data_IF_516527519006
#
_entry.id   IF_516527519006
#
_cell.length_a   1.000
_cell.length_b   1.000
_cell.length_c   1.000
_cell.angle_alpha   90.00
_cell.angle_beta   90.00
_cell.angle_gamma   90.00
#
_symmetry.space_group_name_H-M   'P 1'
#
loop_
_entity.id
_entity.type
_entity.pdbx_description
1 polymer ?
#
# COMPACT_ATOMS: atom_id res chain seq x y z
N UNK A 1 15.97 36.12 49.95
CA UNK A 1 16.58 34.40 49.46
C UNK A 1 15.97 33.94 50.05
N UNK A 2 15.15 33.14 48.97
CA UNK A 2 14.50 31.71 50.03
C UNK A 2 14.73 30.91 48.31
N UNK A 3 15.05 30.12 48.49
CA UNK A 3 15.15 28.87 47.92
C UNK A 3 14.04 27.95 47.78
N UNK A 4 13.51 27.45 46.78
CA UNK A 4 12.38 26.64 46.09
C UNK A 4 13.08 25.71 45.88
N UNK A 5 12.75 24.51 46.27
CA UNK A 5 12.87 23.16 46.10
C UNK A 5 11.98 22.12 45.28
N UNK A 6 12.02 22.33 44.42
CA UNK A 6 10.98 21.18 43.36
C UNK A 6 10.90 20.35 43.26
N UNK A 7 10.16 19.00 44.25
CA UNK A 7 10.14 17.85 44.39
C UNK A 7 9.97 17.18 42.53
N UNK A 8 10.99 16.44 42.59
CA UNK A 8 10.42 15.82 40.87
C UNK A 8 9.64 14.54 41.43
N UNK A 9 8.56 14.59 40.58
CA UNK A 9 7.66 12.91 40.85
C UNK A 9 8.20 12.03 40.13
N UNK A 10 9.06 10.81 39.88
CA UNK A 10 9.33 9.84 38.88
C UNK A 10 7.67 9.19 38.90
N UNK A 11 7.46 9.27 37.96
CA UNK A 11 6.30 8.48 37.37
C UNK A 11 7.00 6.99 36.81
N UNK A 12 6.69 5.75 38.19
CA UNK A 12 6.74 4.26 37.51
C UNK A 12 6.10 3.90 36.52
N UNK A 13 6.52 3.69 35.71
CA UNK A 13 6.30 2.66 34.56
C UNK A 13 5.81 1.11 34.88
N UNK A 14 4.95 0.29 35.20
CA UNK A 14 4.84 -0.65 35.32
C UNK A 14 4.67 -1.70 33.81
N UNK A 15 5.76 -2.12 33.85
CA UNK A 15 5.71 -3.17 32.30
C UNK A 15 5.01 -4.30 33.01
N UNK A 16 3.81 -4.56 32.67
CA UNK A 16 3.35 -5.84 32.14
C UNK A 16 3.58 -6.52 31.17
N UNK A 17 4.41 -7.82 31.40
CA UNK A 17 4.66 -8.63 30.42
C UNK A 17 3.78 -9.91 30.87
N UNK A 18 2.81 -9.97 29.24
CA UNK A 18 1.74 -10.66 28.75
C UNK A 18 2.24 -12.03 28.14
N UNK A 19 2.59 -13.31 29.45
CA UNK A 19 3.22 -14.40 28.71
C UNK A 19 1.77 -15.26 28.06
N UNK A 20 2.12 -14.77 26.19
CA UNK A 20 1.30 -16.00 25.58
C UNK A 20 2.12 -17.22 25.54
N UNK A 21 0.91 -17.99 26.04
CA UNK A 21 1.44 -19.55 26.19
C UNK A 21 0.85 -20.37 24.97
N UNK A 22 1.68 -20.90 23.79
CA UNK A 22 2.19 -21.04 22.90
C UNK A 22 2.08 -22.74 23.71
N UNK A 23 1.03 -23.43 23.46
CA UNK A 23 0.54 -24.78 23.94
C UNK A 23 1.17 -25.37 22.08
N UNK A 24 2.16 -25.92 21.99
CA UNK A 24 2.75 -26.73 21.26
C UNK A 24 2.38 -28.38 21.54
N UNK A 25 1.64 -28.99 20.82
CA UNK A 25 1.20 -29.99 21.08
C UNK A 25 2.08 -31.18 19.93
N UNK A 26 3.30 -31.78 21.06
CA UNK A 26 4.19 -32.38 20.98
C UNK A 26 4.01 -33.78 20.98
N UNK A 27 3.61 -34.99 20.39
CA UNK A 27 3.26 -36.20 20.83
C UNK A 27 4.42 -37.23 20.79
N UNK A 28 5.05 -37.84 21.66
CA UNK A 28 6.43 -38.35 22.23
C UNK A 28 5.91 -39.74 21.43
N UNK A 29 7.00 -40.60 21.47
CA UNK A 29 7.30 -41.63 20.42
C UNK A 29 8.54 -42.61 19.38
N UNK A 30 9.55 -42.64 19.94
CA UNK A 30 10.63 -43.34 21.14
C UNK A 30 11.24 -44.22 20.63
N UNK A 31 12.67 -43.89 20.75
CA UNK A 31 13.55 -45.16 20.38
C UNK A 31 15.12 -44.76 20.35
N UNK A 32 15.51 -44.89 21.83
CA UNK A 32 16.98 -44.81 21.83
C UNK A 32 18.00 -45.80 21.78
N UNK A 33 19.54 -45.10 21.06
CA UNK A 33 20.31 -46.54 21.30
C UNK A 33 21.94 -45.38 21.85
N UNK A 34 22.47 -45.85 22.31
CA UNK A 34 24.26 -45.02 22.47
C UNK A 34 25.21 -44.77 21.62
N UNK A 35 25.99 -43.31 21.57
CA UNK A 35 27.23 -43.34 21.01
C UNK A 35 28.00 -41.98 21.47
N UNK A 36 29.28 -42.33 22.20
CA UNK A 36 30.31 -41.40 22.07
C UNK A 36 30.72 -40.52 21.19
N UNK A 37 30.67 -39.45 21.92
CA UNK A 37 31.90 -39.51 23.10
C UNK A 37 33.18 -38.46 22.40
N UNK A 38 33.67 -37.50 22.30
CA UNK A 38 34.65 -36.80 21.41
C UNK A 38 35.46 -35.28 21.77
N UNK A 39 35.85 -35.07 23.12
CA UNK A 39 36.71 -33.73 22.73
C UNK A 39 37.96 -33.74 22.12
N UNK A 40 38.28 -32.27 21.50
CA UNK A 40 39.08 -32.33 20.10
C UNK A 40 39.51 -30.58 20.09
N UNK A 41 40.07 -29.89 20.71
CA UNK A 41 40.82 -28.95 20.76
C UNK A 41 40.90 -27.97 19.40
N UNK A 42 41.43 -26.65 19.89
CA UNK A 42 41.24 -25.14 19.55
C UNK A 42 42.25 -25.12 18.56
N UNK A 43 42.36 -24.90 16.88
CA UNK A 43 43.67 -24.42 16.79
C UNK A 43 43.12 -23.15 15.66
N UNK A 44 43.71 -21.79 16.06
CA UNK A 44 43.49 -20.74 14.78
C UNK A 44 44.91 -20.68 14.19
N UNK A 45 44.75 -20.49 13.07
CA UNK A 45 45.67 -20.33 12.03
C UNK A 45 45.41 -20.05 10.37
N UNK A 46 45.70 -18.64 10.05
CA UNK A 46 46.26 -18.43 9.07
C UNK A 46 47.10 -17.58 8.50
N UNK A 47 46.88 -16.89 7.37
CA UNK A 47 46.13 -17.31 6.15
C UNK A 47 47.41 -17.49 4.82
N UNK A 48 47.52 -17.86 3.63
CA UNK A 48 48.02 -17.61 2.69
C UNK A 48 47.52 -18.22 1.22
N UNK A 49 48.09 -17.17 0.34
CA UNK A 49 47.43 -16.90 -1.00
C UNK A 49 47.65 -17.46 -2.02
N UNK A 50 46.78 -17.94 -3.45
CA UNK A 50 46.76 -17.85 -4.44
C UNK A 50 47.31 -19.17 -5.59
N UNK A 51 46.79 -20.13 -5.96
CA UNK A 51 48.11 -20.33 -6.97
C UNK A 51 47.17 -21.47 -7.57
N UNK A 52 46.76 -21.37 -8.96
CA UNK A 52 46.26 -23.29 -9.67
C UNK A 52 44.85 -23.69 -9.97
N UNK A 53 44.62 -23.06 -11.35
CA UNK A 53 44.11 -24.15 -12.16
C UNK A 53 44.99 -24.55 -13.24
N UNK A 54 45.10 -25.53 -14.43
CA UNK A 54 43.22 -25.75 -14.25
C UNK A 54 42.21 -27.47 -14.76
N UNK A 55 41.10 -27.10 -14.55
CA UNK A 55 40.37 -28.29 -15.95
C UNK A 55 39.32 -28.29 -16.46
N UNK A 56 39.83 -28.19 -18.06
CA UNK A 56 38.45 -28.54 -18.96
C UNK A 56 38.27 -29.97 -19.43
N UNK A 57 36.94 -30.59 -20.13
CA UNK A 57 36.13 -29.98 -20.51
C UNK A 57 34.73 -30.32 -20.56
N UNK A 58 33.09 -30.65 -20.84
CA UNK A 58 32.98 -30.06 -21.82
C UNK A 58 31.27 -29.53 -21.32
N UNK A 59 30.33 -28.99 -22.80
CA UNK A 59 30.40 -29.73 -24.32
C UNK A 59 29.24 -28.31 -25.09
N UNK A 60 29.37 -28.43 -26.24
CA UNK A 60 28.66 -27.49 -27.25
C UNK A 60 27.02 -27.50 -27.30
N UNK A 61 26.62 -26.65 -27.21
CA UNK A 61 25.88 -25.68 -28.91
C UNK A 61 24.94 -24.80 -28.18
N UNK A 62 25.02 -23.72 -29.37
CA UNK A 62 23.99 -22.52 -29.70
C UNK A 62 23.24 -23.65 -30.99
N UNK A 63 22.10 -22.97 -31.46
CA UNK A 63 21.73 -21.67 -32.33
C UNK A 63 20.53 -20.89 -32.19
N UNK A 64 21.31 -19.79 -32.61
CA UNK A 64 19.85 -18.85 -33.45
C UNK A 64 18.54 -19.27 -33.76
N UNK A 65 17.84 -18.38 -33.74
CA UNK A 65 16.95 -17.87 -34.12
C UNK A 65 15.59 -17.13 -33.63
N UNK A 66 14.38 -16.14 -33.53
CA UNK A 66 14.51 -15.28 -34.92
C UNK A 66 14.01 -13.88 -34.61
N UNK A 67 14.59 -13.09 -35.84
CA UNK A 67 13.56 -12.08 -36.04
C UNK A 67 12.94 -12.25 -37.15
N UNK A 68 12.01 -11.65 -37.06
CA UNK A 68 11.19 -11.55 -38.67
C UNK A 68 10.28 -10.36 -39.13
N UNK A 69 10.03 -9.83 -40.19
CA UNK A 69 9.66 -9.02 -40.30
C UNK A 69 8.31 -8.63 -41.34
N UNK A 70 7.96 -7.11 -42.13
CA UNK A 70 7.16 -6.95 -42.63
C UNK A 70 5.67 -6.49 -42.15
N UNK A 71 5.27 -5.36 -42.74
CA UNK A 71 5.18 -4.34 -43.48
C UNK A 71 4.08 -3.77 -43.68
N UNK A 72 4.08 -2.35 -45.06
CA UNK A 72 3.16 -1.42 -45.28
C UNK A 72 1.93 -1.02 -44.33
N UNK A 73 1.41 0.03 -45.05
CA UNK A 73 1.50 1.13 -45.74
C UNK A 73 0.12 2.06 -45.07
N UNK A 74 0.67 3.19 -45.62
CA UNK A 74 -0.73 4.71 -45.54
C UNK A 74 0.07 5.77 -45.67
N UNK A 75 0.64 6.01 -46.63
CA UNK A 75 0.83 7.45 -47.37
C UNK A 75 -0.50 8.09 -48.03
N UNK A 76 -1.07 9.04 -47.06
CA UNK A 76 -2.00 9.84 -47.62
C UNK A 76 -1.90 11.08 -48.51
N UNK A 77 -0.65 10.93 -49.43
CA UNK A 77 -1.11 12.16 -50.04
C UNK A 77 -2.31 12.93 -50.98
N UNK A 78 -2.93 14.08 -50.48
CA UNK A 78 -4.17 14.99 -51.36
C UNK A 78 -3.35 16.07 -51.67
N UNK A 79 -2.74 16.19 -52.84
CA UNK A 79 -2.62 17.77 -53.30
C UNK A 79 -4.12 18.11 -53.78
N UNK A 80 -4.59 19.60 -54.54
CA UNK A 80 -5.27 19.11 -55.88
C UNK A 80 -3.90 20.70 -56.27
N UNK A 81 -3.49 20.27 -57.98
CA UNK A 81 -2.62 21.41 -58.68
C UNK A 81 -3.43 22.37 -59.12
N UNK A 82 -3.35 23.82 -58.76
CA UNK A 82 -3.18 24.98 -59.70
C UNK A 82 -1.88 25.86 -60.22
N UNK A 83 -2.06 25.80 -61.51
CA UNK A 83 -0.64 26.61 -61.96
C UNK A 83 -1.59 27.11 -63.48
N UNK A 84 -1.50 28.61 -64.00
CA UNK A 84 0.04 29.09 -64.30
C UNK A 84 -0.17 30.57 -64.43
N UNK A 85 0.95 30.70 -65.11
CA UNK A 85 1.58 32.65 -65.21
C UNK A 85 1.05 33.43 -64.49
N UNK A 86 1.96 34.70 -64.21
CA UNK A 86 3.31 35.21 -65.74
C UNK A 86 3.70 36.62 -65.68
N UNK A 87 4.74 37.19 -65.39
CA UNK A 87 5.70 37.58 -66.65
C UNK A 87 6.91 38.52 -65.97
N UNK A 88 7.89 38.10 -66.78
CA UNK A 88 9.53 38.92 -65.82
C UNK A 88 9.20 40.33 -66.56
N UNK A 89 10.08 41.39 -65.78
CA UNK A 89 10.48 42.50 -65.98
C UNK A 89 11.18 43.06 -64.66
N UNK A 90 12.17 43.79 -65.46
CA UNK A 90 13.33 44.15 -63.83
C UNK A 90 14.03 45.35 -64.23
N UNK A 91 15.21 45.63 -64.04
CA UNK A 91 16.04 46.54 -63.68
C UNK A 91 15.50 47.72 -62.26
N UNK A 92 17.23 48.11 -62.33
CA UNK A 92 17.08 49.38 -61.57
C UNK A 92 17.06 49.68 -60.19
N UNK A 93 18.49 49.54 -59.31
CA UNK A 93 18.66 50.80 -58.40
C UNK A 93 18.01 51.62 -57.46
N UNK A 94 17.83 51.64 -55.60
CA UNK A 94 17.89 52.12 -55.20
C UNK A 94 18.44 51.77 -53.91
N UNK A 95 19.33 52.97 -53.17
CA UNK A 95 20.50 52.67 -52.08
C UNK A 95 20.19 51.62 -50.79
N UNK A 96 20.80 51.68 -50.10
CA UNK A 96 20.65 50.78 -48.77
C UNK A 96 20.34 52.19 -47.93
N UNK A 97 19.23 52.07 -47.60
CA UNK A 97 18.91 52.75 -46.14
C UNK A 97 19.73 52.02 -44.90
N UNK A 98 20.12 53.17 -43.93
CA UNK A 98 21.15 52.63 -42.78
C UNK A 98 20.17 51.79 -41.83
N UNK A 99 20.94 50.59 -41.29
CA UNK A 99 20.47 49.94 -40.52
C UNK A 99 20.04 50.33 -39.43
N UNK A 100 18.61 49.95 -38.87
CA UNK A 100 18.28 50.23 -37.27
C UNK A 100 18.95 49.85 -35.99
N UNK A 101 19.95 50.75 -35.70
CA UNK A 101 20.29 50.38 -34.40
C UNK A 101 19.80 49.41 -33.42
N UNK A 102 20.11 48.23 -32.71
CA UNK A 102 19.48 47.26 -31.84
C UNK A 102 19.13 47.87 -30.57
N UNK A 103 17.81 48.37 -30.67
CA UNK A 103 17.31 49.10 -29.77
C UNK A 103 17.44 48.00 -27.99
N UNK A 104 17.70 47.73 -27.18
CA UNK A 104 17.94 47.41 -26.03
C UNK A 104 16.48 47.30 -25.60
N UNK A 105 15.54 46.13 -26.21
CA UNK A 105 13.62 46.22 -25.82
C UNK A 105 13.99 44.75 -25.62
N UNK A 106 13.24 44.52 -24.73
CA UNK A 106 13.25 43.10 -23.92
C UNK A 106 14.33 42.45 -23.42
N UNK A 107 14.40 42.47 -22.12
CA UNK A 107 14.44 41.09 -21.54
C UNK A 107 13.44 40.52 -21.78
N UNK A 108 14.39 39.12 -22.71
CA UNK A 108 13.01 38.13 -22.77
C UNK A 108 13.08 37.45 -21.85
N UNK A 109 11.78 37.57 -20.89
CA UNK A 109 10.95 36.28 -19.89
C UNK A 109 11.58 34.92 -20.36
N UNK A 110 12.84 34.92 -19.68
CA UNK A 110 13.00 33.61 -19.74
C UNK A 110 12.08 32.22 -18.62
N UNK A 111 11.37 31.56 -20.01
CA UNK A 111 9.91 31.13 -19.37
C UNK A 111 10.64 29.66 -18.80
N UNK A 112 11.00 29.87 -17.45
CA UNK A 112 11.75 28.93 -16.82
C UNK A 112 10.25 27.40 -16.87
N UNK A 113 10.49 25.97 -17.53
CA UNK A 113 9.74 25.35 -17.63
C UNK A 113 9.68 24.45 -16.18
N UNK A 114 7.98 24.73 -15.84
CA UNK A 114 7.90 24.07 -14.50
C UNK A 114 8.32 22.56 -14.71
N UNK A 115 8.93 22.09 -13.67
CA UNK A 115 8.97 20.47 -13.38
C UNK A 115 7.72 19.88 -13.70
N UNK A 116 7.83 18.44 -13.80
CA UNK A 116 6.34 17.82 -13.65
C UNK A 116 5.76 17.86 -12.10
N UNK A 117 4.67 18.20 -11.97
CA UNK A 117 3.62 17.56 -10.90
C UNK A 117 3.49 16.28 -10.45
N UNK A 118 2.96 16.27 -8.57
CA UNK A 118 2.94 14.55 -8.76
C UNK A 118 1.98 13.89 -9.94
N UNK A 119 2.24 12.90 -10.08
CA UNK A 119 1.64 11.81 -10.68
C UNK A 119 -0.08 11.60 -10.06
N UNK A 120 -1.12 11.96 -10.60
CA UNK A 120 -2.57 11.47 -10.63
C UNK A 120 -2.44 9.93 -9.59
N UNK A 121 -3.93 9.64 -8.99
CA UNK A 121 -3.99 8.35 -8.49
C UNK A 121 -5.44 8.81 -7.83
N UNK A 122 -5.90 7.17 -7.60
CA UNK A 122 -7.55 7.69 -6.41
C UNK A 122 -7.25 8.28 -5.07
N UNK A 123 -7.83 9.06 -4.73
CA UNK A 123 -7.75 9.66 -3.28
C UNK A 123 -8.02 8.75 -1.98
N UNK A 124 -7.03 8.66 -1.27
CA UNK A 124 -7.41 7.70 -0.55
C UNK A 124 -8.57 8.32 0.68
N UNK A 125 -9.16 6.76 0.81
CA UNK A 125 -10.08 7.39 2.07
C UNK A 125 -9.35 8.02 3.16
N UNK A 126 -9.99 8.77 4.30
CA UNK A 126 -9.72 9.12 5.08
C UNK A 126 -10.67 8.84 6.16
N UNK A 127 -11.30 7.83 6.74
CA UNK A 127 -12.55 7.16 7.15
C UNK A 127 -12.74 7.89 8.80
N UNK A 128 -11.92 7.98 9.26
CA UNK A 128 -11.34 8.38 10.87
C UNK A 128 -11.23 9.85 11.05
N UNK A 129 -10.85 10.33 9.76
CA UNK A 129 -10.57 11.97 9.64
C UNK A 129 -9.33 12.24 10.43
N UNK A 130 -8.27 11.27 10.39
CA UNK A 130 -6.87 11.12 11.06
C UNK A 130 -5.70 11.52 9.59
N UNK A 131 -5.36 12.91 9.36
CA UNK A 131 -4.56 12.58 8.47
C UNK A 131 -3.50 12.03 8.63
N UNK A 132 -3.42 10.94 7.43
CA UNK A 132 -2.32 9.85 6.92
C UNK A 132 -1.53 10.63 6.39
N UNK A 133 0.02 9.41 5.66
CA UNK A 133 0.78 10.65 4.51
C UNK A 133 -0.08 10.45 3.19
N UNK A 134 -0.51 9.50 3.06
CA UNK A 134 -1.78 9.26 1.86
C UNK A 134 -2.38 10.37 1.37
N UNK A 135 -3.29 10.73 2.61
CA UNK A 135 -4.52 11.59 2.49
C UNK A 135 -3.74 13.38 1.97
N UNK A 136 -2.37 12.99 2.88
CA UNK A 136 -1.92 14.33 2.63
C UNK A 136 -1.07 14.55 1.09
N UNK A 137 -0.46 13.47 0.73
CA UNK A 137 0.16 13.16 -0.79
C UNK A 137 -1.22 13.68 -1.25
N UNK A 138 -2.45 13.37 -1.72
CA UNK A 138 -3.52 13.80 -2.44
C UNK A 138 -3.72 15.27 -1.73
N UNK A 139 -3.08 15.83 -0.76
CA UNK A 139 -3.57 17.52 -0.60
C UNK A 139 -2.48 18.02 -1.35
N UNK A 140 -1.68 17.47 -1.65
CA UNK A 140 -0.04 17.99 -2.23
C UNK A 140 -0.21 18.16 -3.86
N UNK A 141 -0.93 17.42 -4.08
CA UNK A 141 -1.47 17.03 -5.90
C UNK A 141 -1.97 18.75 -6.37
N UNK A 142 -2.51 18.85 -5.57
CA UNK A 142 -3.06 20.64 -5.74
C UNK A 142 -1.63 21.41 -5.40
N UNK A 143 -0.73 22.11 -5.98
CA UNK A 143 0.41 22.71 -5.89
C UNK A 143 0.01 23.85 -4.84
N UNK A 144 -0.88 24.67 -5.22
CA UNK A 144 -1.80 26.04 -4.33
C UNK A 144 -2.10 25.22 -2.89
N UNK A 145 -2.33 24.32 -2.24
CA UNK A 145 -2.53 23.44 -1.31
C UNK A 145 -1.05 23.09 -0.20
N UNK A 146 0.04 23.70 -1.26
CA UNK A 146 1.17 23.27 0.03
C UNK A 146 1.58 23.58 1.26
N UNK A 147 1.11 24.86 1.41
CA UNK A 147 1.10 25.30 2.56
C UNK A 147 -0.12 24.37 3.99
N UNK A 148 -1.27 24.08 3.58
CA UNK A 148 -2.55 23.28 3.87
C UNK A 148 -1.77 21.91 4.24
N UNK A 149 -1.15 21.29 3.27
CA UNK A 149 -0.55 20.27 3.60
C UNK A 149 0.27 20.07 4.77
N UNK A 150 1.55 20.92 4.42
CA UNK A 150 2.15 21.15 5.74
C UNK A 150 1.83 21.72 6.62
N UNK A 151 0.95 21.93 7.05
CA UNK A 151 0.06 21.83 8.60
C UNK A 151 -0.87 20.96 8.61
N UNK A 152 -1.17 19.88 8.20
CA UNK A 152 -1.77 19.01 8.22
C UNK A 152 -0.84 17.61 8.99
N UNK A 153 0.80 17.82 8.68
CA UNK A 153 1.59 16.81 8.99
C UNK A 153 1.84 17.23 10.85
N UNK A 154 1.84 15.65 11.52
CA UNK A 154 2.05 16.05 12.60
C UNK A 154 3.57 16.43 13.31
N UNK A 155 3.78 17.55 14.16
CA UNK A 155 5.02 18.29 14.38
C UNK A 155 5.62 17.06 14.96
N UNK A 156 6.81 16.87 14.97
CA UNK A 156 7.95 15.94 15.45
C UNK A 156 7.40 14.36 14.71
N UNK A 157 6.87 14.43 13.56
CA UNK A 157 6.47 12.97 13.00
C UNK A 157 8.39 12.27 12.42
N UNK A 158 8.84 11.18 12.93
CA UNK A 158 9.69 10.87 12.72
C UNK A 158 10.03 9.64 11.72
N UNK A 159 8.76 9.62 10.66
CA UNK A 159 8.66 8.13 9.98
C UNK A 159 8.81 8.68 8.85
N UNK A 160 9.19 7.96 7.71
CA UNK A 160 10.19 8.52 6.70
C UNK A 160 8.81 9.29 5.72
N UNK A 161 7.70 8.65 5.63
CA UNK A 161 6.86 9.64 4.81
C UNK A 161 6.59 11.01 5.39
N UNK A 162 6.49 10.71 6.75
CA UNK A 162 5.91 12.47 7.15
C UNK A 162 7.46 13.06 7.13
N UNK A 163 8.80 12.62 6.90
CA UNK A 163 9.80 13.78 6.80
C UNK A 163 9.50 13.72 5.46
N UNK A 164 9.44 12.93 4.26
CA UNK A 164 9.21 13.22 2.99
C UNK A 164 8.56 14.05 2.57
N UNK A 165 6.83 14.25 3.05
CA UNK A 165 5.87 15.20 2.66
C UNK A 165 6.28 16.73 3.55
N UNK A 166 7.16 16.37 4.29
CA UNK A 166 7.56 17.61 4.78
C UNK A 166 8.24 18.25 3.90
N UNK A 167 9.66 17.88 3.57
CA UNK A 167 10.20 18.27 2.63
C UNK A 167 10.09 18.75 1.32
N UNK A 168 9.21 17.71 0.93
CA UNK A 168 8.33 17.95 0.05
C UNK A 168 7.55 19.23 -0.39
N UNK A 169 6.65 19.82 0.95
CA UNK A 169 5.60 20.64 1.32
C UNK A 169 6.85 22.45 0.83
N UNK A 170 7.57 21.97 1.54
CA UNK A 170 8.72 22.94 2.07
C UNK A 170 9.19 23.36 0.82
N UNK A 171 9.96 22.30 0.10
CA UNK A 171 10.44 22.66 -1.77
C UNK A 171 9.15 23.36 -2.74
N UNK A 172 7.90 22.66 -2.03
CA UNK A 172 6.30 23.43 -2.87
C UNK A 172 6.36 25.13 -2.95
N UNK A 173 6.33 24.94 -1.79
CA UNK A 173 6.56 26.69 -1.40
C UNK A 173 7.86 27.46 -1.51
N UNK A 174 9.01 26.71 -1.57
CA UNK A 174 10.14 27.46 -2.02
C UNK A 174 10.13 27.73 -3.64
N UNK A 175 9.74 27.08 -4.35
CA UNK A 175 10.08 26.59 -5.82
C UNK A 175 8.75 27.81 -6.27
N UNK A 176 7.61 28.16 -5.70
CA UNK A 176 6.53 28.79 -6.11
C UNK A 176 7.46 30.57 -5.45
N UNK A 177 7.94 30.32 -4.66
CA UNK A 177 8.25 32.18 -4.27
C UNK A 177 8.00 31.84 -3.03
N UNK A 178 6.91 31.65 -2.34
CA UNK A 178 6.08 31.34 -0.97
C UNK A 178 6.81 31.23 0.32
N UNK A 179 8.07 31.13 0.34
CA UNK A 179 8.53 31.12 1.38
C UNK A 179 8.84 29.36 1.76
N UNK A 180 9.29 29.10 2.61
CA UNK A 180 9.94 27.54 2.50
C UNK A 180 11.37 27.24 2.85
N UNK A 181 11.88 25.89 2.71
CA UNK A 181 13.48 25.78 2.87
C UNK A 181 13.76 24.68 2.22
N UNK A 182 15.12 24.86 1.40
CA UNK A 182 15.43 24.13 0.54
C UNK A 182 16.74 23.01 0.78
N UNK A 183 16.78 23.48 1.97
CA UNK A 183 18.16 22.77 3.13
C UNK A 183 17.51 21.26 3.90
N UNK A 184 16.62 22.18 4.49
CA UNK A 184 15.61 20.88 5.24
C UNK A 184 14.86 19.30 4.07
N UNK A 185 14.69 20.07 2.60
CA UNK A 185 14.17 19.83 1.63
C UNK A 185 15.37 19.16 1.03
N UNK A 186 16.50 19.17 1.10
CA UNK A 186 17.28 18.54 0.23
C UNK A 186 17.98 17.54 1.57
N UNK A 187 17.94 18.11 2.45
CA UNK A 187 18.13 17.15 3.72
C UNK A 187 17.13 15.79 3.87
N UNK A 188 16.13 15.95 3.70
CA UNK A 188 14.78 14.63 3.76
C UNK A 188 15.00 13.85 2.51
N UNK A 189 15.28 14.51 1.22
CA UNK A 189 15.87 13.59 -0.22
C UNK A 189 17.11 12.60 0.38
N UNK A 190 18.11 13.44 1.16
CA UNK A 190 19.05 12.46 1.59
C UNK A 190 18.67 11.60 2.24
N UNK A 191 18.43 11.99 3.24
CA UNK A 191 18.54 10.69 4.41
C UNK A 191 17.10 9.22 4.66
N UNK A 192 16.35 9.62 3.40
CA UNK A 192 15.14 8.90 2.71
C UNK A 192 15.83 8.12 1.49
N UNK A 193 16.67 8.00 0.94
CA UNK A 193 17.25 7.42 0.03
C UNK A 193 16.66 5.87 -0.05
N UNK A 194 16.01 5.22 -0.17
CA UNK A 194 15.72 3.24 -0.20
C UNK A 194 14.84 3.17 1.52
N UNK A 195 14.19 4.19 1.33
CA UNK A 195 13.31 4.33 2.92
C UNK A 195 12.27 4.51 2.69
N UNK A 196 11.72 4.83 1.57
CA UNK A 196 10.21 4.78 1.21
C UNK A 196 9.35 3.96 0.45
N UNK A 197 8.86 3.07 0.65
CA UNK A 197 8.30 1.95 0.17
C UNK A 197 7.17 1.79 -0.23
N UNK A 198 6.27 2.96 0.10
CA UNK A 198 5.14 3.35 -0.46
C UNK A 198 5.11 3.37 -2.05
N UNK A 199 3.81 3.19 -2.52
CA UNK A 199 3.80 3.37 -3.97
C UNK A 199 3.82 5.37 -4.21
N UNK A 200 2.61 6.10 -2.90
CA UNK A 200 3.08 7.56 -2.88
C UNK A 200 3.87 8.03 -2.44
N UNK A 201 4.61 7.46 -1.48
CA UNK A 201 5.93 7.59 -1.01
C UNK A 201 7.17 7.91 -2.37
N UNK A 202 7.61 6.39 -3.02
CA UNK A 202 8.49 6.57 -3.89
C UNK A 202 7.84 7.79 -5.02
N UNK A 203 6.44 8.41 -5.14
CA UNK A 203 6.07 9.06 -6.30
C UNK A 203 6.35 10.59 -5.61
N UNK A 204 6.38 11.19 -4.44
CA UNK A 204 6.70 11.96 -3.74
C UNK A 204 7.97 12.44 -4.00
N UNK A 205 8.86 11.03 -3.95
CA UNK A 205 10.58 11.27 -3.57
C UNK A 205 11.24 11.25 -4.64
N UNK A 206 10.54 11.24 -5.65
CA UNK A 206 11.19 11.51 -7.48
C UNK A 206 10.77 12.80 -7.69
N UNK A 207 9.40 13.57 -7.49
CA UNK A 207 8.97 14.80 -7.73
C UNK A 207 10.50 15.73 -7.01
N UNK A 208 10.50 15.22 -5.45
CA UNK A 208 11.14 16.25 -4.61
C UNK A 208 12.71 16.04 -5.19
N UNK A 209 13.22 14.77 -5.47
CA UNK A 209 14.57 14.96 -6.53
C UNK A 209 14.60 16.09 -7.72
N UNK A 210 13.62 16.35 -8.42
CA UNK A 210 13.13 17.05 -9.53
C UNK A 210 13.27 18.13 -9.26
N UNK A 211 12.82 18.52 -8.01
CA UNK A 211 12.54 20.41 -7.53
C UNK A 211 14.27 20.37 -7.24
N UNK A 212 14.56 19.84 -6.85
CA UNK A 212 15.91 20.43 -6.17
C UNK A 212 16.94 20.05 -7.47
N UNK A 213 16.45 19.17 -8.61
CA UNK A 213 17.62 19.23 -9.53
C UNK A 213 17.14 20.27 -10.68
N UNK A 214 15.70 21.09 -10.34
CA UNK A 214 15.20 22.70 -10.77
C UNK A 214 16.13 23.45 -9.69
N UNK A 215 16.32 23.69 -8.62
CA UNK A 215 17.02 24.71 -7.59
C UNK A 215 18.54 24.46 -7.95
N UNK A 216 18.78 23.19 -8.30
CA UNK A 216 20.23 23.49 -8.77
C UNK A 216 20.97 24.18 -9.84
N UNK A 217 19.84 23.88 -11.03
CA UNK A 217 19.81 24.58 -12.26
C UNK A 217 19.59 25.85 -12.64
N UNK A 218 18.44 26.74 -11.40
CA UNK A 218 18.06 27.41 -11.46
C UNK A 218 17.92 28.39 -9.86
N UNK A 219 19.47 28.58 -9.26
CA UNK A 219 19.58 28.97 -7.89
C UNK A 219 18.54 30.58 -7.82
N UNK A 220 17.65 30.88 -7.18
CA UNK A 220 16.65 31.66 -7.19
C UNK A 220 15.61 32.24 -8.41
N UNK A 221 15.48 30.55 -9.27
CA UNK A 221 14.61 31.14 -10.22
C UNK A 221 13.24 30.37 -9.13
N UNK A 222 11.93 30.98 -9.86
CA UNK A 222 10.96 30.47 -9.57
C UNK A 222 9.66 30.42 -10.27
N UNK A 223 9.06 29.13 -9.97
CA UNK A 223 8.03 28.55 -10.85
C UNK A 223 6.79 28.67 -10.80
N UNK A 224 5.13 28.68 -11.54
CA UNK A 224 4.18 27.99 -10.95
C UNK A 224 4.03 26.71 -11.14
N UNK A 225 3.92 26.13 -10.32
CA UNK A 225 3.50 24.46 -10.19
C UNK A 225 2.13 24.16 -10.81
N UNK A 226 1.47 23.45 -11.40
CA UNK A 226 0.06 22.89 -12.14
C UNK A 226 0.32 21.00 -11.61
N UNK A 227 -1.13 21.50 -11.19
CA UNK A 227 -1.39 19.64 -11.25
C UNK A 227 -1.41 19.04 -12.79
N UNK A 228 -0.87 17.80 -12.57
CA UNK A 228 -0.69 16.66 -13.76
C UNK A 228 -2.51 16.50 -13.97
N UNK A 229 -2.67 16.69 -15.03
CA UNK A 229 -4.25 16.17 -14.89
C UNK A 229 -4.75 15.10 -15.60
N UNK A 230 -3.36 14.30 -15.83
CA UNK A 230 -3.14 12.67 -16.13
C UNK A 230 -2.24 12.12 -16.37
N UNK A 231 -1.60 11.00 -16.49
CA UNK A 231 -0.57 10.14 -16.39
C UNK A 231 -0.79 8.95 -15.71
N UNK A 232 0.29 7.48 -15.81
CA UNK A 232 0.86 7.06 -14.81
C UNK A 232 0.14 7.30 -13.26
N UNK A 233 -0.85 6.45 -12.76
CA UNK A 233 -1.18 7.35 -10.70
C UNK A 233 0.10 6.74 -10.30
N UNK A 234 0.07 7.23 -9.49
CA UNK A 234 1.13 6.81 -8.54
C UNK A 234 1.40 5.43 -7.73
N UNK A 235 0.18 5.26 -7.84
CA UNK A 235 -0.58 3.36 -7.08
C UNK A 235 -1.17 3.11 -7.95
N UNK A 236 -1.01 1.45 -8.41
CA UNK A 236 -1.51 0.74 -9.13
C UNK A 236 -2.35 -0.39 -8.10
N UNK A 237 -3.31 -0.39 -7.38
CA UNK A 237 -4.27 -0.96 -6.38
C UNK A 237 -4.63 -2.06 -7.05
N UNK A 238 -3.89 -3.26 -6.56
CA UNK A 238 -4.90 -5.08 -7.37
C UNK A 238 -4.55 -5.80 -6.04
N UNK A 239 -5.16 -6.85 -6.40
CA UNK A 239 -4.63 -8.25 -5.57
C UNK A 239 -3.38 -8.67 -6.41
N UNK A 240 -2.27 -8.66 -5.97
CA UNK A 240 -1.32 -9.35 -6.50
C UNK A 240 -1.07 -11.05 -6.59
N UNK A 241 -1.34 -11.81 -5.89
CA UNK A 241 -1.95 -13.43 -6.02
C UNK A 241 -2.04 -13.71 -4.56
N UNK A 242 -2.95 -14.94 -4.49
CA UNK A 242 -3.54 -15.93 -3.57
C UNK A 242 -2.61 -16.96 -3.26
N UNK A 243 -2.14 -17.02 -2.01
CA UNK A 243 -1.65 -18.15 -1.12
C UNK A 243 -2.26 -19.07 -0.64
N UNK A 244 -2.64 -20.20 -0.82
CA UNK A 244 -3.39 -21.40 -0.34
C UNK A 244 -2.45 -22.12 0.86
N UNK A 245 -1.16 -21.90 0.94
CA UNK A 245 -0.47 -22.77 1.62
C UNK A 245 0.40 -23.79 0.68
N UNK A 246 -0.11 -24.09 -0.95
CA UNK A 246 0.00 -25.36 -1.10
C UNK A 246 -0.22 -25.03 -3.17
N UNK A 247 -0.34 -26.09 -4.00
CA UNK A 247 -0.41 -26.04 -4.97
C UNK A 247 -1.11 -25.10 -5.73
N UNK A 248 -2.38 -23.88 -5.20
CA UNK A 248 -3.04 -23.53 -5.74
C UNK A 248 -5.03 -23.88 -5.47
N UNK A 249 -5.23 -25.21 -4.62
CA UNK A 249 -6.01 -25.77 -4.33
C UNK A 249 -6.34 -25.44 -2.86
N UNK A 250 -7.54 -25.42 -2.39
CA UNK A 250 -8.10 -24.92 -1.10
C UNK A 250 -9.48 -25.54 -0.92
N UNK A 251 -9.61 -26.00 0.48
CA UNK A 251 -11.17 -26.12 0.93
C UNK A 251 -11.89 -25.35 1.72
N UNK A 252 -13.36 -25.87 1.78
CA UNK A 252 -14.11 -25.46 2.87
C UNK A 252 -13.52 -24.85 4.02
N UNK A 253 -13.28 -23.90 4.84
CA UNK A 253 -12.55 -23.88 6.25
C UNK A 253 -10.96 -23.59 6.29
N UNK A 254 -10.60 -23.53 5.26
CA UNK A 254 -9.00 -23.62 4.93
C UNK A 254 -8.67 -22.08 5.38
N UNK A 255 -7.62 -21.27 5.08
CA UNK A 255 -7.55 -20.02 5.46
C UNK A 255 -6.27 -20.04 4.61
N UNK A 256 -6.93 -18.58 3.54
CA UNK A 256 -5.92 -18.02 2.59
C UNK A 256 -5.27 -16.98 2.63
N UNK A 257 -3.98 -16.70 2.45
CA UNK A 257 -3.12 -15.69 2.42
C UNK A 257 -4.02 -14.79 1.00
N UNK A 258 -4.33 -13.54 1.12
CA UNK A 258 -4.42 -12.40 -0.44
C UNK A 258 -3.13 -11.60 0.02
N UNK A 259 -2.82 -11.48 -1.15
CA UNK A 259 -1.86 -10.35 -1.49
C UNK A 259 -2.06 -8.67 -2.06
N UNK A 260 -2.34 -8.23 -1.58
CA UNK A 260 -2.18 -6.73 -2.01
C UNK A 260 -1.49 -5.90 -2.31
N UNK A 261 -1.20 -5.00 -3.40
CA UNK A 261 -0.28 -4.34 -3.68
C UNK A 261 -0.72 -3.27 -4.40
N UNK A 262 -0.06 -1.75 -4.13
CA UNK A 262 0.02 -1.11 -4.54
C UNK A 262 -1.55 -0.08 -3.53
N UNK A 263 -1.48 -0.39 -2.54
CA UNK A 263 -2.30 0.07 -1.54
C UNK A 263 -1.91 1.61 -1.06
N UNK A 264 -2.73 2.82 -0.99
CA UNK A 264 -3.19 4.29 -1.55
C UNK A 264 -3.58 4.71 0.06
N UNK A 265 -3.78 3.86 1.22
CA UNK A 265 -4.33 4.52 1.98
C UNK A 265 -4.26 3.51 3.52
N UNK A 266 -4.47 4.14 4.57
CA UNK A 266 -3.84 3.14 5.62
C UNK A 266 -4.64 1.58 5.70
N UNK A 267 -3.40 0.83 6.46
CA UNK A 267 -3.35 -0.58 6.17
C UNK A 267 -4.86 -0.60 7.58
N UNK A 268 -4.61 -0.09 8.43
CA UNK A 268 -5.66 0.48 9.87
C UNK A 268 -7.00 0.31 9.32
N UNK A 269 -7.62 1.32 8.36
CA UNK A 269 -8.76 1.11 7.57
C UNK A 269 -9.32 0.05 7.12
N UNK A 270 -8.61 -0.69 5.97
CA UNK A 270 -8.36 -1.49 5.05
C UNK A 270 -9.04 -2.86 6.21
N UNK A 271 -8.28 -2.85 7.70
CA UNK A 271 -8.44 -4.01 8.43
C UNK A 271 -9.83 -3.44 8.85
N UNK A 272 -10.28 -2.66 8.83
CA UNK A 272 -11.81 -1.91 9.51
C UNK A 272 -13.25 -2.03 8.36
N UNK A 273 -13.16 -1.69 7.35
CA UNK A 273 -13.86 -0.88 6.11
C UNK A 273 -13.80 -1.96 4.87
N UNK A 274 -12.48 -3.00 5.17
CA UNK A 274 -12.85 -3.81 3.79
C UNK A 274 -13.85 -5.04 3.67
N UNK A 275 -14.28 -5.58 2.93
CA UNK A 275 -14.98 -6.28 2.57
C UNK A 275 -14.17 -7.44 0.82
N UNK A 276 -13.92 -8.55 1.65
CA UNK A 276 -13.37 -9.83 0.75
C UNK A 276 -14.97 -10.02 0.34
N UNK A 277 -14.68 -10.94 -0.86
CA UNK A 277 -15.30 -11.79 -1.72
C UNK A 277 -14.61 -12.78 -1.80
N UNK A 278 -15.43 -14.21 -2.02
CA UNK A 278 -14.73 -15.81 -2.39
C UNK A 278 -16.11 -15.90 -3.46
N UNK A 279 -16.26 -16.56 -4.11
CA UNK A 279 -17.12 -17.02 -5.20
C UNK A 279 -17.81 -16.04 -5.55
N UNK A 280 -17.61 -14.94 -4.95
CA UNK A 280 -19.28 -14.13 -5.26
C UNK A 280 -19.36 -13.89 -3.72
N UNK A 281 -20.03 -14.16 -2.90
CA UNK A 281 -20.50 -14.14 -1.71
C UNK A 281 -19.21 -13.25 -0.85
N UNK A 282 -20.11 -12.33 0.00
CA UNK A 282 -18.73 -11.61 0.59
C UNK A 282 -18.54 -12.73 1.98
N UNK A 283 -17.30 -12.60 2.21
CA UNK A 283 -16.90 -13.78 3.57
C UNK A 283 -17.37 -13.51 4.63
N UNK A 284 -17.91 -13.91 5.51
CA UNK A 284 -18.18 -13.17 6.81
C UNK A 284 -17.27 -13.21 7.79
N UNK A 285 -17.07 -11.73 8.78
CA UNK A 285 -16.08 -11.09 9.67
C UNK A 285 -15.06 -10.42 8.74
N UNK A 286 -14.32 -9.82 9.50
CA UNK A 286 -13.12 -9.13 9.28
C UNK A 286 -11.92 -9.70 8.40
N UNK A 287 -10.96 -9.50 7.93
CA UNK A 287 -9.70 -9.85 7.33
C UNK A 287 -8.91 -9.67 8.73
N UNK A 288 -8.18 -10.90 8.31
CA UNK A 288 -7.07 -10.77 9.81
C UNK A 288 -5.57 -10.42 8.92
N UNK A 289 -4.76 -9.15 9.52
CA UNK A 289 -3.41 -9.06 8.93
C UNK A 289 -2.56 -9.55 8.97
N UNK A 290 -1.86 -10.47 7.73
CA UNK A 290 -0.83 -11.85 8.02
C UNK A 290 0.77 -11.04 8.22
N UNK A 291 0.87 -9.95 7.08
CA UNK A 291 2.26 -9.08 6.97
C UNK A 291 1.42 -7.82 6.25
N UNK A 292 2.40 -6.96 6.54
CA UNK A 292 2.73 -5.45 5.50
C UNK A 292 3.63 -5.08 5.06
N UNK A 293 4.23 -4.26 4.50
CA UNK A 293 5.42 -3.58 4.18
C UNK A 293 5.14 -2.84 3.05
N UNK A 294 5.60 -1.20 3.43
CA UNK A 294 5.29 -0.49 2.15
C UNK A 294 3.49 -0.57 1.39
N UNK A 295 3.78 -0.52 0.24
CA UNK A 295 2.61 -0.16 -0.29
C UNK A 295 1.86 -1.78 -0.54
N UNK A 296 2.43 -3.12 0.00
CA UNK A 296 1.97 -4.60 0.11
C UNK A 296 1.42 -5.00 1.72
N UNK A 297 0.56 -5.60 1.16
CA UNK A 297 -0.37 -5.92 2.45
C UNK A 297 -0.95 -7.56 2.29
N UNK A 298 -0.52 -8.33 3.27
CA UNK A 298 -1.31 -9.71 3.06
C UNK A 298 -2.35 -9.85 3.74
N UNK A 299 -3.93 -10.10 3.27
CA UNK A 299 -4.72 -10.26 4.42
C UNK A 299 -4.75 -11.63 4.45
N UNK A 300 -6.16 -12.54 5.61
CA UNK A 300 -5.70 -13.57 5.96
C UNK A 300 -7.54 -13.81 6.02
N UNK A 301 -7.88 -14.97 5.42
CA UNK A 301 -9.25 -15.08 5.42
C UNK A 301 -9.43 -16.42 5.14
N UNK A 302 -10.81 -17.05 6.00
CA UNK A 302 -11.15 -18.37 5.67
C UNK A 302 -11.80 -18.79 4.40
N UNK A 303 -11.85 -19.83 3.45
CA UNK A 303 -12.55 -19.98 2.31
C UNK A 303 -14.31 -20.68 3.21
N UNK A 304 -15.07 -19.69 2.41
CA UNK A 304 -16.61 -20.38 2.73
C UNK A 304 -16.87 -21.81 1.96
N UNK A 305 -17.98 -22.15 2.57
CA UNK A 305 -18.70 -23.53 1.61
C UNK A 305 -19.05 -22.53 0.01
N UNK A 306 -18.19 -23.45 -0.96
CA UNK A 306 -17.61 -22.88 -1.99
C UNK A 306 -18.28 -24.56 -2.72
N UNK A 307 -19.17 -24.52 -3.60
CA UNK A 307 -18.97 -25.76 -4.55
C UNK A 307 -17.59 -26.06 -5.93
N UNK A 308 -16.86 -27.14 -5.65
CA UNK A 308 -15.38 -27.46 -6.64
C UNK A 308 -15.17 -26.46 -7.97
N UNK A 309 -14.68 -25.85 -7.99
CA UNK A 309 -14.05 -25.28 -9.19
C UNK A 309 -13.06 -24.54 -8.82
N UNK A 310 -12.81 -23.71 -10.30
CA UNK A 310 -11.92 -22.43 -9.95
C UNK A 310 -12.61 -20.81 -9.44
N UNK A 311 -12.28 -20.32 -8.35
CA UNK A 311 -12.76 -19.20 -7.64
C UNK A 311 -12.18 -17.92 -7.72
N UNK A 312 -13.36 -16.66 -8.21
CA UNK A 312 -12.81 -15.70 -8.21
C UNK A 312 -12.65 -14.99 -6.89
N UNK A 313 -11.18 -14.06 -6.29
CA UNK A 313 -11.28 -13.39 -5.23
C UNK A 313 -11.50 -11.86 -5.67
N UNK A 314 -12.28 -11.24 -4.91
CA UNK A 314 -12.14 -9.34 -4.67
C UNK A 314 -12.09 -9.07 -3.42
N UNK A 315 -11.25 -7.92 -3.42
CA UNK A 315 -11.67 -7.12 -2.24
C UNK A 315 -12.09 -5.87 -2.70
N UNK A 316 -12.91 -5.33 -1.61
CA UNK A 316 -13.20 -3.77 -1.83
C UNK A 316 -12.93 -2.76 -0.53
N UNK A 317 -12.74 -2.10 -0.75
CA UNK A 317 -12.03 -0.92 0.55
C UNK A 317 -12.41 0.83 -0.44
N UNK A 318 -13.41 1.37 0.26
CA UNK A 318 -13.44 2.71 0.32
C UNK A 318 -14.30 3.27 -1.16
N UNK A 319 -14.89 2.22 -2.00
CA UNK A 319 -16.12 2.30 -3.14
C UNK A 319 -14.85 2.12 -4.08
N UNK A 320 -13.73 1.68 -4.49
CA UNK A 320 -12.70 0.52 -5.08
C UNK A 320 -12.90 -0.59 -5.16
N UNK A 321 -12.69 -1.72 -6.01
CA UNK A 321 -12.85 -3.22 -5.68
C UNK A 321 -11.65 -3.29 -6.68
N UNK A 322 -11.19 -4.90 -6.34
CA UNK A 322 -10.05 -4.87 -6.88
C UNK A 322 -10.17 -6.44 -7.25
N UNK A 323 -10.42 -7.19 -8.13
CA UNK A 323 -10.71 -8.95 -8.46
C UNK A 323 -9.05 -9.49 -9.19
N UNK A 324 -9.46 -10.65 -8.76
CA UNK A 324 -8.56 -11.77 -9.48
C UNK A 324 -9.70 -12.74 -9.61
N UNK A 325 -9.74 -13.06 -10.97
CA UNK A 325 -10.64 -13.80 -11.35
C UNK A 325 -9.56 -15.72 -11.65
N UNK A 326 -10.51 -16.52 -11.26
CA UNK A 326 -9.57 -17.79 -11.33
C UNK A 326 -8.45 -17.73 -9.89
N UNK A 327 -8.19 -17.14 -9.03
CA UNK A 327 -7.30 -17.23 -7.82
C UNK A 327 -6.64 -18.47 -7.76
N UNK A 328 -7.75 -19.36 -7.62
CA UNK A 328 -7.32 -20.44 -6.81
C UNK A 328 -8.22 -21.37 -7.31
N UNK A 329 -8.41 -22.89 -6.60
CA UNK A 329 -9.39 -23.78 -7.41
C UNK A 329 -9.99 -24.39 -5.76
N UNK A 330 -11.27 -23.99 -5.92
CA UNK A 330 -12.19 -25.19 -4.64
C UNK A 330 -12.15 -26.86 -4.83
N UNK A 331 -11.36 -27.60 -3.83
CA UNK A 331 -11.75 -28.84 -3.98
C UNK A 331 -13.00 -29.33 -3.34
N UNK A 332 -13.63 -30.54 -3.85
CA UNK A 332 -14.70 -31.28 -3.12
C UNK A 332 -14.34 -31.88 -1.97
N UNK A 333 -14.94 -31.70 -0.79
CA UNK A 333 -14.99 -32.70 0.41
C UNK A 333 -14.40 -33.98 -0.17
N UNK A 334 -13.57 -34.86 0.54
CA UNK A 334 -12.71 -36.22 0.37
C UNK A 334 -14.07 -37.01 0.39
N UNK A 335 -14.33 -37.73 -1.06
CA UNK A 335 -15.48 -38.42 -1.23
C UNK A 335 -14.60 -39.81 -0.02
N UNK A 336 -14.77 -40.10 1.08
CA UNK A 336 -14.60 -41.38 1.44
C UNK A 336 -15.47 -42.46 0.84
N UNK A 337 -14.35 -43.07 0.18
CA UNK A 337 -14.87 -44.41 -0.56
C UNK A 337 -15.29 -45.36 0.15
N UNK A 338 -16.58 -45.41 0.19
CA UNK A 338 -17.34 -45.98 1.19
C UNK A 338 -16.57 -47.63 1.01
N UNK A 339 -16.09 -48.13 2.27
CA UNK A 339 -15.12 -49.27 1.83
C UNK A 339 -15.89 -50.65 0.98
N UNK A 340 -15.83 -50.72 0.20
CA UNK A 340 -16.59 -51.27 -1.00
C UNK A 340 -16.68 -52.92 -0.52
N UNK A 341 -18.10 -53.36 -0.09
CA UNK A 341 -18.08 -54.25 0.63
C UNK A 341 -17.80 -55.42 -0.44
N UNK A 342 -16.30 -56.17 0.02
CA UNK A 342 -15.50 -57.48 -1.18
C UNK A 342 -17.11 -57.81 -1.20
N UNK A 343 -16.78 -58.37 -2.57
CA UNK A 343 -17.76 -60.18 -3.09
C UNK A 343 -17.68 -60.85 -2.04
N UNK A 344 -19.25 -61.31 -1.25
CA UNK A 344 -19.26 -62.31 -1.05
C UNK A 344 -19.60 -62.99 -1.40
N UNK A 345 -18.45 -64.30 -1.55
CA UNK A 345 -18.13 -65.96 -1.81
C UNK A 345 -19.47 -66.76 -1.49
N UNK A 346 -19.98 -66.72 -2.27
CA UNK A 346 -21.31 -67.96 -1.83
C UNK A 346 -20.85 -69.26 -2.41
N UNK A 347 -19.85 -70.43 -1.36
CA UNK A 347 -20.21 -71.45 -1.89
C UNK A 347 -21.80 -72.07 -1.33
N UNK A 348 -22.86 -72.67 -2.29
CA UNK A 348 -23.91 -72.72 -2.10
C UNK A 348 -24.04 -74.31 -1.28
N UNK A 349 -25.01 -74.28 -0.64
CA UNK A 349 -26.24 -74.85 -0.08
C UNK A 349 -26.08 -76.70 0.49
N UNK A 350 -26.40 -76.49 1.61
CA UNK A 350 -26.53 -78.02 2.06
C UNK A 350 -27.85 -77.66 3.13
N UNK A 351 -28.47 -79.00 3.19
CA UNK A 351 -29.93 -78.39 3.90
C UNK A 351 -30.17 -79.19 5.37
N UNK A 352 -31.13 -78.31 6.22
CA UNK A 352 -31.09 -79.18 7.68
C UNK A 352 -32.35 -78.34 8.02
N UNK A 353 -32.98 -79.25 8.84
CA UNK A 353 -34.65 -79.08 8.90
C UNK A 353 -35.29 -78.44 9.92
N UNK A 354 -35.98 -77.71 10.23
CA UNK A 354 -37.16 -76.94 11.18
C UNK A 354 -36.79 -77.28 12.49
N UNK A 355 -37.14 -76.17 13.42
CA UNK A 355 -38.10 -76.35 14.96
C UNK A 355 -38.46 -74.83 15.18
N UNK A 356 -39.99 -74.98 15.26
CA UNK A 356 -41.03 -73.86 15.43
C UNK A 356 -40.51 -73.43 16.92
N UNK A 357 -40.75 -72.28 17.27
CA UNK A 357 -41.46 -71.82 18.49
C UNK A 357 -41.69 -70.52 18.43
N UNK A 358 -42.89 -70.15 19.74
CA UNK A 358 -43.83 -68.97 19.86
C UNK A 358 -43.29 -67.71 20.80
N UNK A 359 -43.89 -66.75 20.38
CA UNK A 359 -44.27 -65.83 21.40
C UNK A 359 -43.46 -64.76 21.94
N UNK A 360 -43.90 -63.56 22.29
CA UNK A 360 -43.21 -62.34 22.84
C UNK A 360 -43.42 -60.74 23.03
N UNK A 361 -44.63 -60.66 23.75
CA UNK A 361 -44.89 -59.19 23.65
C UNK A 361 -43.72 -58.41 24.45
N UNK A 362 -43.16 -57.78 24.36
CA UNK A 362 -43.04 -56.27 24.90
C UNK A 362 -42.71 -55.29 24.07
N UNK A 363 -43.71 -54.07 24.19
CA UNK A 363 -43.10 -52.62 23.87
C UNK A 363 -42.46 -52.14 25.11
N UNK A 364 -41.99 -51.35 24.93
CA UNK A 364 -41.63 -50.03 25.97
C UNK A 364 -41.99 -48.45 25.45
N UNK A 365 -42.64 -47.81 25.85
CA UNK A 365 -42.40 -46.24 25.67
C UNK A 365 -41.23 -45.38 26.38
N UNK A 366 -41.40 -44.01 25.96
CA UNK A 366 -40.58 -43.01 26.39
C UNK A 366 -38.86 -43.24 25.91
N UNK A 367 -39.10 -41.69 24.97
CA UNK A 367 -38.52 -40.71 25.41
C UNK A 367 -38.73 -39.21 24.56
N UNK A 368 -39.47 -38.36 24.97
CA UNK A 368 -39.01 -37.26 25.17
C UNK A 368 -38.63 -35.82 24.35
N UNK A 369 -39.75 -35.08 24.34
CA UNK A 369 -39.24 -34.12 23.42
C UNK A 369 -38.57 -33.22 24.31
N UNK A 370 -37.04 -32.07 24.54
CA UNK A 370 -37.33 -30.95 25.18
C UNK A 370 -37.72 -30.13 24.14
N UNK A 371 -38.99 -29.27 25.30
CA UNK A 371 -39.38 -28.06 24.82
C UNK A 371 -38.87 -27.30 25.81
N UNK A 372 -37.59 -26.70 25.21
CA UNK A 372 -37.46 -25.35 25.97
C UNK A 372 -38.10 -24.30 25.39
N UNK A 373 -39.04 -23.71 26.18
CA UNK A 373 -39.50 -22.18 26.37
C UNK A 373 -38.69 -21.26 27.16
N UNK A 374 -37.88 -20.35 26.29
CA UNK A 374 -37.02 -19.01 26.69
C UNK A 374 -37.59 -18.05 26.76
N UNK A 375 -38.08 -17.14 27.91
CA UNK A 375 -38.66 -16.27 27.79
C UNK A 375 -38.00 -15.21 27.01
N UNK A 376 -38.80 -14.57 26.18
CA UNK A 376 -38.63 -13.20 25.43
C UNK A 376 -38.50 -12.27 26.51
N UNK A 377 -37.10 -11.67 27.41
CA UNK A 377 -37.69 -10.38 28.54
C UNK A 377 -37.31 -9.17 26.89
N UNK A 378 -38.54 -8.66 26.25
CA UNK A 378 -38.32 -7.60 26.54
C UNK A 378 -37.72 -6.17 27.13
N UNK A 379 -36.45 -5.49 26.76
CA UNK A 379 -36.28 -4.32 27.41
C UNK A 379 -36.80 -2.84 26.52
N UNK A 380 -37.77 -2.52 27.22
CA UNK A 380 -38.31 -1.28 26.73
C UNK A 380 -37.65 0.15 25.96
N UNK A 381 -38.08 0.31 24.89
CA UNK A 381 -37.42 1.66 24.03
C UNK A 381 -38.05 2.11 25.02
N UNK A 382 -37.84 3.37 26.10
CA UNK A 382 -38.21 4.87 26.69
C UNK A 382 -38.06 5.69 25.36
N UNK A 383 -39.25 6.51 25.07
CA UNK A 383 -38.41 7.71 24.20
C UNK A 383 -39.42 8.85 25.00
N UNK A 384 -38.13 9.52 25.42
CA UNK A 384 -38.54 11.11 26.12
C UNK A 384 -38.32 12.02 24.94
N UNK A 385 -39.79 12.71 24.21
CA UNK A 385 -39.72 13.79 23.24
C UNK A 385 -40.22 14.98 24.22
N UNK A 386 -38.83 15.71 23.91
CA UNK A 386 -38.98 17.29 24.54
C UNK A 386 -37.85 17.85 24.54
N UNK A 387 -37.64 18.95 23.93
CA UNK A 387 -38.55 20.32 23.87
C UNK A 387 -37.96 21.23 24.89
N UNK A 388 -36.74 21.78 24.31
CA UNK A 388 -35.55 22.57 25.30
C UNK A 388 -35.00 23.40 24.43
N UNK A 389 -36.02 24.60 23.90
CA UNK A 389 -35.08 25.96 23.35
C UNK A 389 -34.35 26.68 24.26
N UNK A 390 -32.81 27.10 24.39
CA UNK A 390 -32.51 28.09 25.59
C UNK A 390 -31.12 28.57 24.36
N UNK A 391 -31.37 29.57 24.51
CA UNK A 391 -30.04 30.59 24.74
C UNK A 391 -28.50 29.83 23.84
N UNK A 392 -27.67 30.78 22.96
CA UNK A 392 -26.71 30.88 22.50
C UNK A 392 -26.31 31.99 23.79
N UNK A 393 -24.74 31.38 24.20
CA UNK A 393 -24.03 32.40 24.90
C UNK A 393 -22.64 32.97 24.11
N UNK A 394 -22.65 34.11 23.81
CA UNK A 394 -21.72 35.08 22.70
C UNK A 394 -20.50 34.79 23.10
N UNK A 395 -19.67 34.62 22.62
CA UNK A 395 -18.01 34.47 23.10
C UNK A 395 -17.75 35.64 23.19
N UNK A 396 -17.32 35.97 24.39
CA UNK A 396 -16.69 37.74 25.10
C UNK A 396 -15.83 38.10 24.53
N UNK A 397 -15.58 39.52 23.97
CA UNK A 397 -14.27 40.00 23.35
C UNK A 397 -13.36 40.34 25.01
N UNK A 398 -12.11 39.71 24.43
CA UNK A 398 -10.94 40.44 24.99
C UNK A 398 -10.32 41.44 24.49
N UNK A 399 -10.00 42.29 25.44
CA UNK A 399 -9.63 43.57 24.90
C UNK A 399 -7.98 43.95 24.75
N UNK A 400 -8.09 44.91 23.89
CA UNK A 400 -6.50 45.29 23.45
C UNK A 400 -5.69 45.48 24.90
N UNK A 401 -4.64 45.15 24.78
CA UNK A 401 -3.42 45.47 25.38
C UNK A 401 -2.15 46.09 24.19
N UNK A 402 -1.53 46.96 24.84
CA UNK A 402 -0.95 47.76 23.57
C UNK A 402 0.82 47.37 24.01
N UNK A 403 1.50 47.76 22.94
CA UNK A 403 2.36 46.94 23.00
C UNK A 403 3.72 47.12 23.59
N UNK A 404 4.74 45.71 23.43
CA UNK A 404 6.21 45.79 24.16
C UNK A 404 6.54 46.06 23.01
N UNK A 405 7.40 47.32 22.83
CA UNK A 405 9.07 47.46 22.15
C UNK A 405 10.09 46.81 22.57
N UNK A 406 10.36 46.19 22.14
CA UNK A 406 11.62 45.19 22.37
C UNK A 406 12.93 45.45 20.84
N UNK A 407 13.70 46.08 20.65
CA UNK A 407 14.66 46.40 19.85
C UNK A 407 15.57 45.51 19.12
N UNK A 408 15.53 44.73 17.91
CA UNK A 408 16.81 43.80 17.69
C UNK A 408 17.95 43.97 18.05
N UNK A 409 18.66 42.80 18.64
CA UNK A 409 19.70 42.41 18.76
C UNK A 409 20.41 42.34 17.38
N UNK A 410 21.81 43.20 16.73
CA UNK A 410 22.24 42.32 15.94
C UNK A 410 23.19 41.96 16.04
N UNK A 411 23.88 40.68 15.56
CA UNK A 411 25.24 40.28 15.28
C UNK A 411 26.08 40.98 14.37
N UNK A 412 27.06 41.41 14.77
CA UNK A 412 27.90 41.74 13.93
C UNK A 412 29.05 41.29 13.65
N UNK A 413 29.48 40.85 12.53
CA UNK A 413 29.64 39.57 11.14
C UNK A 413 31.30 40.90 10.72
N UNK A 414 32.32 40.32 10.85
CA UNK A 414 33.05 41.19 10.40
C UNK A 414 33.46 41.36 8.86
N UNK A 415 34.08 42.36 8.08
CA UNK A 415 34.09 42.32 6.77
C UNK A 415 35.15 41.59 6.33
N UNK A 416 35.40 41.65 4.94
CA UNK A 416 37.25 40.65 3.79
C UNK A 416 38.03 41.42 4.36
#
# INVERSE_FOLDING_TARGET
>A
MAVSLGMRISGLLVVGAVAVAAAAFTTDGGGTADGRGGEGTIVTAGPSERGGGPTEPADRSAPVAQQSPNGRAGENASGPTAVPSGLPGGIVGASPSPSPTPSPSGRGTVVLQAPPWLPPGPTSPDSDGTPDPASVYDLLRAPERCESALGKIPQGATEAEWQLLRGLSAACLAVQGRGGDWDAAAGAHAELAGRVDTCKGRAAYAVLGGLLDFHRRHPGGTVRLAATPGGTPACGYRIAGVDTGGDGEARPGDTIGIELTGTYFDHAELLRDASVSIGGPAVPGLPVLKSESGDRVVLSVAVPALEPGPVEVAVRHAGTEVRLPAAFTVTGPDTVEEPGTGPTDEPGASAGTAVSDLGGWVSPLGAEVPDLGGSLSSPGSEVPAGGGSAARPSPATPTLAEPFSQSPYRPSWPPP
#
